data_IF_476991546840
#
_entry.id   IF_476991546840
#
_cell.length_a   1.000
_cell.length_b   1.000
_cell.length_c   1.000
_cell.angle_alpha   90.00
_cell.angle_beta   90.00
_cell.angle_gamma   90.00
#
_symmetry.space_group_name_H-M   'P 1'
#
loop_
_entity.id
_entity.type
_entity.pdbx_description
1 polymer ?
#
# COMPACT_ATOMS: atom_id res chain seq x y z
N UNK A 1 63.69 -27.72 28.67
CA UNK A 1 64.40 -27.10 27.15
C UNK A 1 63.56 -27.70 26.49
N UNK A 2 63.40 -27.30 25.09
CA UNK A 2 62.97 -27.60 23.46
C UNK A 2 61.79 -28.52 23.37
N UNK A 3 60.71 -27.60 22.60
CA UNK A 3 59.86 -28.58 21.63
C UNK A 3 60.77 -28.79 20.02
N UNK A 4 60.10 -29.57 19.53
CA UNK A 4 59.94 -29.72 18.16
C UNK A 4 58.79 -30.14 17.64
N UNK A 5 58.24 -29.90 17.50
CA UNK A 5 57.96 -29.71 15.55
C UNK A 5 56.81 -30.97 15.12
N UNK A 6 56.60 -30.62 14.24
CA UNK A 6 55.67 -32.25 13.90
C UNK A 6 54.40 -31.13 12.82
N UNK A 7 54.65 -31.61 12.06
CA UNK A 7 53.90 -31.04 10.65
C UNK A 7 52.89 -31.88 10.45
N UNK A 8 51.52 -30.92 9.96
CA UNK A 8 50.16 -31.23 9.50
C UNK A 8 49.75 -32.48 9.52
N UNK A 9 48.40 -31.79 8.88
CA UNK A 9 47.67 -31.69 7.80
C UNK A 9 46.43 -31.03 7.72
N UNK A 10 46.75 -29.63 6.54
CA UNK A 10 46.18 -29.33 6.48
C UNK A 10 44.79 -29.99 5.83
N UNK A 11 43.70 -29.30 6.57
CA UNK A 11 42.20 -29.85 6.21
C UNK A 11 41.95 -29.85 4.47
N UNK A 12 42.06 -30.42 3.77
CA UNK A 12 41.73 -31.02 2.49
C UNK A 12 40.51 -30.42 2.58
N UNK A 13 40.15 -28.80 1.78
CA UNK A 13 38.41 -28.63 1.61
C UNK A 13 38.70 -29.63 -0.05
N UNK A 14 37.15 -30.32 0.18
CA UNK A 14 36.73 -30.75 -1.18
C UNK A 14 36.32 -29.66 -2.41
N UNK A 15 37.86 -29.93 -3.35
CA UNK A 15 37.22 -29.06 -4.42
C UNK A 15 36.36 -29.64 -5.11
N UNK A 16 34.98 -29.34 -5.03
CA UNK A 16 33.82 -29.58 -5.63
C UNK A 16 32.96 -28.65 -5.28
N UNK A 17 32.70 -27.11 -5.79
CA UNK A 17 31.96 -26.23 -5.34
C UNK A 17 31.32 -26.51 -6.85
N UNK A 18 30.11 -27.19 -6.91
CA UNK A 18 29.90 -27.17 -8.55
C UNK A 18 29.14 -25.61 -8.91
N UNK A 19 29.24 -25.42 -10.04
CA UNK A 19 29.26 -24.49 -10.37
C UNK A 19 27.75 -23.88 -10.23
N UNK A 20 27.60 -22.36 -9.98
CA UNK A 20 26.05 -22.10 -9.59
C UNK A 20 25.62 -21.46 -11.04
N UNK A 21 25.42 -22.70 -11.39
CA UNK A 21 24.46 -22.96 -12.86
C UNK A 21 22.68 -23.19 -12.44
N UNK A 22 22.28 -22.32 -12.62
CA UNK A 22 20.10 -22.50 -12.21
C UNK A 22 20.46 -23.45 -11.01
N UNK A 23 19.88 -22.63 -9.86
CA UNK A 23 18.72 -22.68 -8.87
C UNK A 23 17.58 -22.36 -9.54
N UNK A 24 16.69 -23.33 -9.56
CA UNK A 24 15.37 -22.93 -10.42
C UNK A 24 15.27 -22.05 -9.24
N UNK A 25 14.38 -21.07 -9.08
CA UNK A 25 13.35 -20.13 -8.67
C UNK A 25 12.80 -21.09 -7.68
N UNK A 26 12.10 -21.50 -6.89
CA UNK A 26 11.75 -21.99 -6.01
C UNK A 26 10.50 -20.66 -6.03
N UNK A 27 9.47 -21.15 -7.03
CA UNK A 27 8.68 -20.35 -7.21
C UNK A 27 7.82 -19.49 -5.74
N UNK A 28 8.40 -18.44 -5.23
CA UNK A 28 7.03 -17.19 -4.64
C UNK A 28 6.24 -17.36 -6.06
N UNK A 29 4.82 -17.80 -5.60
CA UNK A 29 3.72 -17.82 -6.18
C UNK A 29 3.75 -16.01 -6.13
N UNK A 30 3.64 -15.74 -7.47
CA UNK A 30 3.38 -14.16 -7.41
C UNK A 30 2.06 -13.97 -6.95
N UNK A 31 1.79 -13.71 -6.12
CA UNK A 31 0.67 -13.72 -5.82
C UNK A 31 -0.40 -11.83 -6.54
N UNK A 32 -0.55 -12.52 -8.05
CA UNK A 32 -1.17 -11.87 -8.69
C UNK A 32 -2.13 -11.75 -8.26
N UNK A 33 -2.76 -11.51 -7.26
CA UNK A 33 -3.91 -11.36 -6.43
C UNK A 33 -4.37 -9.91 -5.83
N UNK A 34 -4.12 -8.85 -6.62
CA UNK A 34 -4.45 -7.46 -6.19
C UNK A 34 -4.46 -6.51 -7.40
N UNK A 35 -5.66 -7.50 -8.42
CA UNK A 35 -6.33 -6.94 -9.23
C UNK A 35 -7.78 -6.90 -9.02
N UNK A 36 -8.42 -8.51 -9.25
CA UNK A 36 -9.88 -8.68 -9.47
C UNK A 36 -11.08 -7.95 -8.50
N UNK A 37 -10.49 -7.87 -6.92
CA UNK A 37 -10.84 -6.98 -5.75
C UNK A 37 -11.23 -5.81 -6.08
N UNK A 38 -10.54 -4.68 -6.53
CA UNK A 38 -11.19 -3.85 -6.77
C UNK A 38 -12.33 -3.37 -7.60
N UNK A 39 -12.88 -4.12 -8.36
CA UNK A 39 -14.19 -4.10 -9.18
C UNK A 39 -15.41 -5.05 -8.61
N UNK A 40 -15.38 -6.04 -7.36
CA UNK A 40 -15.98 -6.42 -6.99
C UNK A 40 -16.56 -5.45 -5.78
N UNK A 41 -16.13 -4.40 -5.48
CA UNK A 41 -16.88 -3.72 -4.35
C UNK A 41 -16.84 -4.41 -2.69
N UNK A 42 -17.39 -3.79 -1.95
CA UNK A 42 -17.11 -4.02 -0.40
C UNK A 42 -18.64 -3.83 0.21
N UNK A 43 -18.93 -5.28 0.93
CA UNK A 43 -20.17 -5.56 1.66
C UNK A 43 -19.96 -4.48 2.72
N UNK A 44 -21.21 -3.88 3.10
CA UNK A 44 -21.64 -3.42 4.66
C UNK A 44 -20.47 -3.78 5.89
N UNK A 45 -21.01 -5.28 6.11
CA UNK A 45 -20.20 -5.65 7.15
C UNK A 45 -18.32 -6.16 7.17
N UNK A 46 -18.04 -6.00 5.95
CA UNK A 46 -16.49 -5.80 5.59
C UNK A 46 -16.14 -4.72 5.82
N UNK A 47 -16.82 -3.73 5.60
CA UNK A 47 -16.15 -2.62 6.12
C UNK A 47 -16.69 -2.36 7.45
N UNK A 48 -17.56 -2.58 7.98
CA UNK A 48 -17.95 -2.31 9.77
C UNK A 48 -16.79 -3.56 10.52
N UNK A 49 -16.02 -4.57 10.19
CA UNK A 49 -15.29 -5.69 10.70
C UNK A 49 -13.75 -4.72 10.69
N UNK A 50 -13.76 -4.50 9.54
CA UNK A 50 -12.20 -3.31 8.58
C UNK A 50 -11.85 -2.20 9.66
N UNK A 51 -13.26 -1.44 9.72
CA UNK A 51 -13.20 -0.07 10.67
C UNK A 51 -13.16 -0.33 12.15
N UNK A 52 -13.74 -1.56 12.70
CA UNK A 52 -13.74 -2.12 13.88
C UNK A 52 -12.62 -2.49 14.48
N UNK A 53 -11.99 -3.32 13.35
CA UNK A 53 -10.46 -3.73 13.94
C UNK A 53 -9.61 -2.87 13.68
N UNK A 54 -9.45 -1.70 13.01
CA UNK A 54 -8.39 -0.57 12.51
C UNK A 54 -8.41 0.79 13.86
N UNK A 55 -9.60 0.89 14.16
CA UNK A 55 -9.87 1.84 14.50
C UNK A 55 -10.45 1.29 16.58
N UNK A 56 -10.13 0.01 17.12
CA UNK A 56 -10.09 -0.56 18.25
C UNK A 56 -11.92 0.21 19.19
N UNK A 57 -12.77 0.12 17.80
CA UNK A 57 -14.19 0.42 18.36
C UNK A 57 -15.09 -0.37 18.62
N UNK A 58 -16.25 -0.48 19.33
CA UNK A 58 -16.99 -1.04 19.24
C UNK A 58 -17.85 -1.36 17.65
N UNK A 59 -18.37 -2.51 17.79
CA UNK A 59 -19.57 -2.75 16.40
C UNK A 59 -20.62 -1.65 16.35
N UNK A 60 -21.25 -0.88 16.82
CA UNK A 60 -22.07 0.20 16.62
C UNK A 60 -21.57 0.75 16.12
N UNK A 61 -20.19 1.52 17.32
CA UNK A 61 -19.62 2.65 16.45
C UNK A 61 -19.29 2.77 15.31
N UNK A 62 -18.75 1.42 14.48
CA UNK A 62 -18.15 1.39 13.41
C UNK A 62 -19.11 1.35 12.23
N UNK A 63 -20.11 0.65 12.55
CA UNK A 63 -21.40 0.55 11.75
C UNK A 63 -21.94 2.31 11.66
N UNK A 64 -22.31 3.02 12.75
CA UNK A 64 -22.65 4.34 12.28
C UNK A 64 -21.49 4.86 11.65
N UNK A 65 -20.18 5.33 11.74
CA UNK A 65 -19.19 5.85 10.93
C UNK A 65 -19.33 5.01 9.79
N UNK A 66 -19.33 3.57 9.80
CA UNK A 66 -19.24 3.82 7.99
C UNK A 66 -20.59 4.42 7.25
N UNK A 67 -21.78 4.20 7.80
CA UNK A 67 -22.90 4.56 7.50
C UNK A 67 -22.77 5.89 7.25
N UNK A 68 -22.45 6.77 7.44
CA UNK A 68 -22.06 8.03 7.82
C UNK A 68 -21.25 8.23 6.57
N UNK A 69 -20.13 7.66 6.53
CA UNK A 69 -19.15 7.66 5.47
C UNK A 69 -19.91 7.21 3.98
N UNK A 70 -20.53 6.66 3.73
CA UNK A 70 -21.01 5.63 2.87
C UNK A 70 -22.24 6.50 2.19
N UNK A 71 -23.21 7.18 3.48
CA UNK A 71 -24.40 8.33 2.69
C UNK A 71 -23.39 9.35 2.09
N UNK A 72 -22.73 9.95 3.04
CA UNK A 72 -21.55 11.18 2.21
C UNK A 72 -21.07 10.99 0.57
N UNK A 73 -20.77 10.23 1.16
CA UNK A 73 -19.79 9.33 -0.27
C UNK A 73 -21.07 9.26 -1.42
N UNK A 74 -21.84 8.55 -1.73
CA UNK A 74 -23.12 8.17 -2.20
C UNK A 74 -23.48 10.02 -2.85
N UNK A 75 -23.65 10.76 -1.86
CA UNK A 75 -24.38 12.03 -2.11
C UNK A 75 -23.11 12.93 -3.33
N UNK A 76 -21.75 12.77 -2.87
CA UNK A 76 -20.66 13.36 -3.20
C UNK A 76 -20.43 12.55 -4.54
N UNK A 77 -21.12 11.28 -5.19
CA UNK A 77 -20.93 10.22 -6.21
C UNK A 77 -19.43 9.88 -5.91
N UNK A 78 -18.69 10.11 -4.72
CA UNK A 78 -17.13 9.62 -4.95
C UNK A 78 -17.61 7.79 -4.07
N UNK A 79 -18.37 7.67 -4.21
CA UNK A 79 -19.10 5.89 -3.98
C UNK A 79 -20.71 5.37 -4.79
N UNK A 80 -19.80 4.45 -5.33
CA UNK A 80 -21.22 4.03 -5.72
C UNK A 80 -21.53 2.42 -4.79
N UNK A 81 -23.00 2.17 -4.83
CA UNK A 81 -23.78 1.58 -4.37
C UNK A 81 -23.90 0.14 -5.72
N UNK A 82 -23.48 -1.02 -5.61
CA UNK A 82 -23.85 -1.71 -7.12
C UNK A 82 -25.25 -1.94 -6.03
N UNK A 83 -25.29 -3.31 -7.63
CA UNK A 83 -26.89 -4.08 -7.42
C UNK A 83 -27.13 -5.01 -6.53
N UNK A 84 -26.03 -5.80 -6.09
CA UNK A 84 -25.67 -6.86 -5.36
C UNK A 84 -25.48 -6.42 -3.71
N UNK A 85 -25.79 -4.67 -3.72
CA UNK A 85 -25.34 -4.60 -2.01
C UNK A 85 -24.46 -4.05 -1.75
N UNK A 86 -23.32 -4.51 -2.58
CA UNK A 86 -21.93 -4.25 -2.44
C UNK A 86 -21.24 -2.23 -2.68
N UNK A 87 -20.22 -2.21 -2.33
CA UNK A 87 -20.10 -0.24 -2.20
C UNK A 87 -18.86 -0.64 -2.81
N UNK A 88 -18.39 0.58 -3.75
CA UNK A 88 -17.25 0.63 -4.62
C UNK A 88 -17.11 2.21 -4.41
N UNK A 89 -15.69 2.28 -4.57
CA UNK A 89 -15.53 3.80 -5.18
C UNK A 89 -15.71 3.93 -6.26
N UNK A 90 -16.27 5.22 -6.99
CA UNK A 90 -16.22 5.50 -8.36
C UNK A 90 -15.15 5.68 -8.93
N UNK A 91 -14.88 5.04 -10.48
CA UNK A 91 -13.88 5.17 -11.18
C UNK A 91 -13.46 6.60 -11.04
N UNK A 92 -12.75 7.31 -11.06
CA UNK A 92 -11.76 8.69 -11.18
C UNK A 92 -11.76 8.62 -12.78
N UNK A 93 -13.06 8.67 -13.82
CA UNK A 93 -12.39 9.38 -14.93
C UNK A 93 -12.95 11.15 -14.46
N UNK A 94 -12.16 11.91 -13.99
CA UNK A 94 -12.77 13.48 -13.88
C UNK A 94 -13.12 13.61 -15.21
N UNK A 95 -14.41 14.12 -15.96
CA UNK A 95 -14.44 14.85 -17.24
C UNK A 95 -14.47 16.11 -16.35
N UNK A 96 -12.85 16.86 -17.13
CA UNK A 96 -12.92 18.65 -17.13
C UNK A 96 -12.09 18.94 -16.24
N UNK A 97 -11.53 18.27 -15.13
CA UNK A 97 -10.30 18.87 -14.36
C UNK A 97 -8.99 19.27 -15.21
N UNK A 98 -9.58 19.93 -15.87
CA UNK A 98 -8.33 21.40 -16.68
C UNK A 98 -8.05 22.74 -15.93
N UNK A 99 -7.90 21.84 -14.34
CA UNK A 99 -7.40 23.21 -13.08
C UNK A 99 -5.73 23.50 -13.81
N UNK A 100 -5.96 25.28 -14.79
CA UNK A 100 -4.69 25.15 -15.07
C UNK A 100 -4.42 25.79 -13.84
N UNK A 101 -3.36 25.34 -13.16
CA UNK A 101 -2.81 26.43 -12.17
C UNK A 101 -2.14 27.68 -12.62
N UNK A 102 -2.94 28.53 -12.83
CA UNK A 102 -2.31 29.85 -12.96
C UNK A 102 -1.08 30.68 -11.45
N UNK A 103 -0.04 30.48 -11.55
CA UNK A 103 1.30 30.78 -10.93
C UNK A 103 0.94 32.23 -10.10
N UNK A 104 0.66 31.75 -9.05
CA UNK A 104 0.26 32.94 -7.82
C UNK A 104 1.32 33.68 -7.86
N UNK A 105 1.36 34.84 -8.83
CA UNK A 105 2.35 35.98 -8.03
C UNK A 105 2.31 36.29 -7.21
N UNK A 106 3.56 36.14 -6.45
CA UNK A 106 3.55 37.02 -5.13
C UNK A 106 4.29 38.36 -5.64
N UNK A 107 3.36 39.35 -5.38
CA UNK A 107 4.01 40.70 -5.42
C UNK A 107 4.85 40.36 -4.58
N UNK A 108 5.89 40.56 -4.45
CA UNK A 108 7.29 41.05 -3.52
C UNK A 108 7.66 42.26 -4.06
N UNK A 109 6.71 43.33 -3.34
CA UNK A 109 6.97 44.94 -3.30
C UNK A 109 8.00 45.03 -2.26
N UNK A 110 9.30 44.92 -2.49
CA UNK A 110 10.64 44.91 -1.94
C UNK A 110 10.93 46.56 -1.04
N UNK A 111 11.10 46.87 -0.14
CA UNK A 111 12.35 48.12 0.56
C UNK A 111 11.76 48.87 1.15
N UNK A 112 12.01 49.01 2.65
CA UNK A 112 13.31 49.48 2.89
C UNK A 112 13.52 50.48 3.59
N UNK A 113 13.96 50.77 5.02
CA UNK A 113 14.15 51.53 5.49
C UNK A 113 14.11 53.18 6.54
N UNK A 114 14.08 53.22 7.65
CA UNK A 114 14.66 54.26 8.84
C UNK A 114 13.58 55.40 8.65
N UNK A 115 13.70 55.69 9.42
CA UNK A 115 13.87 56.15 10.81
C UNK A 115 12.88 56.06 12.15
#
# INVERSE_FOLDING_TARGET
MKRPGGDRPRRRFPSSMPPWNGRPEAGIPATTTTGAHRDAGASFDELVRYVRDRMRTTEARAAWSVEQVLRAGIAFRKIERLANGRYRLAQANPPGLACVIREMRTSDDSCCSSD
#
